data_IF_546902257268
#
_entry.id   IF_546902257268
#
_cell.length_a   1.000
_cell.length_b   1.000
_cell.length_c   1.000
_cell.angle_alpha   90.00
_cell.angle_beta   90.00
_cell.angle_gamma   90.00
#
_symmetry.space_group_name_H-M   'P 1'
#
loop_
_entity.id
_entity.type
_entity.pdbx_description
1 polymer ?
#
# COMPACT_ATOMS: atom_id res chain seq x y z
N UNK A 1 -2.70 -10.94 -6.95
CA UNK A 1 -1.41 -9.39 -6.71
C UNK A 1 -2.79 -8.51 -7.93
N UNK A 2 -3.51 -7.54 -7.94
CA UNK A 2 -4.31 -7.20 -9.20
C UNK A 2 -3.32 -5.96 -9.70
N UNK A 3 -4.14 -5.49 -11.30
CA UNK A 3 -4.03 -3.93 -11.23
C UNK A 3 -3.83 -3.21 -10.35
N UNK A 4 -2.49 -2.41 -10.27
CA UNK A 4 -2.64 -1.12 -9.53
C UNK A 4 -3.01 0.37 -10.33
N UNK A 5 -4.20 0.51 -9.56
CA UNK A 5 -4.66 2.05 -9.94
C UNK A 5 -3.54 2.76 -9.03
N UNK A 6 -3.55 4.02 -9.13
CA UNK A 6 -2.61 5.28 -9.55
C UNK A 6 -3.08 6.97 -9.11
N UNK A 7 -3.56 7.25 -8.35
CA UNK A 7 -4.27 8.72 -8.50
C UNK A 7 -2.94 9.63 -8.00
N UNK A 8 -2.91 10.91 -8.11
CA UNK A 8 -1.65 11.86 -7.88
C UNK A 8 -2.79 13.19 -7.91
N UNK A 9 -2.19 13.95 -6.53
CA UNK A 9 -3.17 14.67 -6.23
C UNK A 9 -1.89 16.24 -5.33
N UNK A 10 -2.12 16.89 -6.14
CA UNK A 10 -0.84 18.21 -5.93
C UNK A 10 -1.58 18.98 -4.63
N UNK A 11 -0.37 18.73 -3.10
CA UNK A 11 -0.97 19.62 -2.38
C UNK A 11 0.05 20.50 -2.21
N UNK A 12 0.62 21.49 -2.61
CA UNK A 12 1.25 22.52 -2.50
C UNK A 12 2.65 22.40 -3.25
N UNK A 13 3.66 21.97 -2.39
CA UNK A 13 5.56 21.51 -2.74
C UNK A 13 5.13 20.11 -2.89
N UNK A 14 4.09 19.31 -2.13
CA UNK A 14 4.05 17.65 -2.41
C UNK A 14 3.19 17.50 -3.46
N UNK A 15 2.93 16.09 -3.48
CA UNK A 15 2.31 15.23 -4.61
C UNK A 15 2.18 13.62 -3.36
N UNK A 16 0.61 13.88 -3.18
CA UNK A 16 -0.11 12.83 -2.70
C UNK A 16 -0.10 12.02 -3.91
N UNK A 17 0.47 10.69 -3.75
CA UNK A 17 0.07 9.26 -4.63
C UNK A 17 -0.61 8.27 -3.78
N UNK A 18 -2.21 8.15 -4.00
CA UNK A 18 -2.58 6.86 -3.94
C UNK A 18 -2.38 5.66 -5.27
N UNK A 19 -1.99 4.22 -4.52
CA UNK A 19 -2.27 3.12 -4.88
C UNK A 19 -2.61 2.29 -4.18
N UNK A 20 -3.73 2.06 -5.28
CA UNK A 20 -5.02 0.94 -4.77
C UNK A 20 -4.69 -0.62 -5.54
N UNK A 21 -4.47 -1.84 -4.73
CA UNK A 21 -4.22 -2.95 -5.56
C UNK A 21 -5.92 -3.79 -5.80
N UNK A 22 -7.04 -4.12 -7.18
CA UNK A 22 -8.30 -4.34 -7.02
C UNK A 22 -8.50 -5.29 -6.70
N UNK A 23 -7.86 -6.40 -6.88
CA UNK A 23 -7.94 -7.48 -5.94
C UNK A 23 -8.36 -7.72 -4.55
N UNK A 24 -7.68 -6.84 -3.87
CA UNK A 24 -8.06 -7.13 -2.03
C UNK A 24 -8.41 -5.39 -1.79
N UNK A 25 -8.35 -4.10 -2.54
CA UNK A 25 -8.62 -3.27 -2.13
C UNK A 25 -8.05 -3.09 -1.08
N UNK A 26 -6.61 -2.98 -1.19
CA UNK A 26 -6.12 -2.55 0.13
C UNK A 26 -4.87 -0.90 -0.78
N UNK A 27 -5.70 -0.07 0.04
CA UNK A 27 -5.04 1.25 -0.66
C UNK A 27 -3.31 1.55 0.27
N UNK A 28 -2.59 2.00 0.13
CA UNK A 28 -1.89 3.21 0.52
C UNK A 28 -1.60 4.58 -0.16
N UNK A 29 -0.92 5.16 0.70
CA UNK A 29 -0.76 6.67 0.41
C UNK A 29 0.67 7.17 0.60
N UNK A 30 1.56 7.80 -0.04
CA UNK A 30 2.49 8.38 -0.01
C UNK A 30 2.33 9.76 -0.42
N UNK A 31 3.52 10.53 0.55
CA UNK A 31 3.72 12.03 -0.39
C UNK A 31 5.20 12.18 -0.84
N UNK A 32 5.30 12.52 -1.73
CA UNK A 32 6.55 13.04 -2.46
C UNK A 32 6.81 14.10 -2.94
N UNK A 33 7.81 14.88 -3.10
CA UNK A 33 8.19 16.28 -3.81
C UNK A 33 7.38 16.46 -5.06
N UNK A 34 7.15 17.53 -5.50
CA UNK A 34 6.04 18.10 -6.88
C UNK A 34 7.25 17.74 -8.04
N UNK A 35 8.58 17.72 -7.74
CA UNK A 35 9.93 17.46 -8.64
C UNK A 35 9.93 16.02 -8.97
N UNK A 36 9.92 15.03 -8.16
CA UNK A 36 9.37 13.73 -8.57
C UNK A 36 9.24 13.09 -9.91
N UNK A 37 9.56 11.97 -10.77
CA UNK A 37 8.75 11.84 -11.85
C UNK A 37 7.51 10.92 -11.10
N UNK A 38 6.51 10.93 -12.41
CA UNK A 38 5.39 9.62 -11.98
C UNK A 38 5.83 8.48 -11.62
N UNK A 39 6.62 7.82 -12.58
CA UNK A 39 7.70 6.82 -12.42
C UNK A 39 8.49 6.55 -11.52
N UNK A 40 9.14 7.20 -10.98
CA UNK A 40 9.48 6.98 -9.50
C UNK A 40 8.37 7.37 -8.15
N UNK A 41 7.38 7.87 -8.37
CA UNK A 41 6.52 7.61 -7.35
C UNK A 41 5.30 6.74 -7.46
N UNK A 42 5.36 6.06 -8.55
CA UNK A 42 4.44 4.80 -8.50
C UNK A 42 5.45 3.82 -7.91
N UNK A 43 6.83 3.65 -8.54
CA UNK A 43 7.99 2.49 -8.02
C UNK A 43 7.64 2.63 -6.13
N UNK A 44 7.62 3.73 -5.61
CA UNK A 44 7.48 3.90 -4.32
C UNK A 44 6.13 3.63 -3.70
N UNK A 45 5.33 3.95 -4.09
CA UNK A 45 4.04 3.45 -3.85
C UNK A 45 3.62 2.24 -3.90
N UNK A 46 3.90 1.17 -5.22
CA UNK A 46 3.96 0.45 -5.27
C UNK A 46 4.59 -0.79 -4.30
N UNK A 47 5.98 0.20 -4.37
CA UNK A 47 6.50 -1.17 -3.20
C UNK A 47 5.79 -1.14 -1.98
N UNK A 48 5.55 -0.18 -1.27
CA UNK A 48 4.99 0.40 0.14
C UNK A 48 3.78 -0.66 0.23
N UNK A 49 2.87 -0.66 -1.06
CA UNK A 49 1.35 -1.30 -1.08
C UNK A 49 1.85 -2.51 -1.25
N UNK A 50 2.70 -3.53 -2.20
CA UNK A 50 3.62 -4.54 -1.81
C UNK A 50 3.66 -5.39 -0.34
N UNK A 51 4.71 -4.18 0.18
CA UNK A 51 4.85 -4.48 1.78
C UNK A 51 4.05 -4.68 2.67
N UNK A 52 2.77 -3.91 2.45
CA UNK A 52 1.38 -3.55 3.52
C UNK A 52 0.92 -5.27 2.82
N UNK A 53 0.85 -5.83 1.79
CA UNK A 53 0.05 -7.04 1.77
C UNK A 53 0.43 -7.65 2.13
N UNK A 54 2.03 -7.89 2.17
CA UNK A 54 2.91 -8.72 2.91
C UNK A 54 2.65 -9.00 4.68
N UNK A 55 2.56 -7.90 5.06
CA UNK A 55 2.33 -7.71 6.10
C UNK A 55 0.86 -8.16 7.08
N UNK A 56 -0.35 -7.45 6.01
CA UNK A 56 -1.43 -8.16 6.09
C UNK A 56 -1.77 -10.13 5.97
N UNK A 57 -0.74 -10.50 5.30
CA UNK A 57 -0.84 -12.30 5.18
C UNK A 57 0.05 -12.38 6.23
N UNK A 58 0.76 -12.12 6.59
CA UNK A 58 1.53 -12.56 7.70
C UNK A 58 0.43 -12.57 9.10
N UNK A 59 -0.03 -11.32 9.46
CA UNK A 59 -0.67 -11.20 10.52
C UNK A 59 -1.93 -11.74 10.70
N UNK A 60 -2.66 -12.48 9.48
CA UNK A 60 -3.96 -13.47 9.18
C UNK A 60 -3.28 -14.67 9.78
N UNK A 61 -2.03 -15.26 8.98
CA UNK A 61 -1.53 -16.30 9.48
C UNK A 61 -1.20 -16.82 11.16
N UNK A 62 -0.89 -15.27 11.58
CA UNK A 62 -0.48 -15.42 13.25
C UNK A 62 -1.83 -15.52 14.09
N UNK A 63 -3.16 -15.03 13.72
CA UNK A 63 -4.21 -15.12 14.63
C UNK A 63 -5.07 -15.97 14.66
N UNK A 64 -5.09 -16.99 13.78
CA UNK A 64 -5.44 -18.26 13.65
C UNK A 64 -4.86 -19.34 14.48
N UNK A 65 -3.52 -19.18 15.08
CA UNK A 65 -2.62 -20.49 15.69
C UNK A 65 -3.09 -19.90 17.36
N UNK A 66 -3.74 -18.78 17.89
CA UNK A 66 -4.03 -18.65 19.26
C UNK A 66 -4.97 -18.51 19.84
N UNK A 67 -5.76 -19.35 19.53
CA UNK A 67 -7.62 -19.63 19.45
C UNK A 67 -7.97 -20.89 20.41
N UNK A 68 -6.34 -21.11 20.68
CA UNK A 68 -6.50 -22.65 21.31
C UNK A 68 -5.89 -22.59 22.72
N UNK A 69 -6.36 -21.65 23.57
CA UNK A 69 -5.12 -21.51 25.34
C UNK A 69 -6.16 -21.59 26.00
N UNK A 70 -7.51 -21.27 26.14
CA UNK A 70 -8.42 -21.38 26.95
C UNK A 70 -9.97 -22.55 26.90
N UNK A 71 -9.66 -23.47 26.60
CA UNK A 71 -10.48 -24.42 27.04
C UNK A 71 -10.11 -25.30 28.25
#
# INVERSE_FOLDING_TARGET
MGEILYEFAQLGQQMRVSAIDTETNVEVVILAPVTATRLQMQNVAGAKLRRTLEKRSQNQTAATKSSGRYA
#
